data_IF_263053423274
#
_entry.id   IF_263053423274
#
_cell.length_a   1.000
_cell.length_b   1.000
_cell.length_c   1.000
_cell.angle_alpha   90.00
_cell.angle_beta   90.00
_cell.angle_gamma   90.00
#
_symmetry.space_group_name_H-M   'P 1'
#
loop_
_entity.id
_entity.type
_entity.pdbx_description
1 polymer ?
#
# COMPACT_ATOMS: atom_id res chain seq x y z
N UNK A 1 -4.34 -21.33 38.45
CA UNK A 1 -4.10 -19.81 37.92
C UNK A 1 -2.99 -19.62 36.77
N UNK A 2 -2.15 -20.21 36.97
CA UNK A 2 -1.25 -19.71 35.43
C UNK A 2 -1.92 -20.74 34.38
N UNK A 3 -2.28 -21.68 33.83
CA UNK A 3 -2.94 -22.05 33.06
C UNK A 3 -4.08 -21.33 32.70
N UNK A 4 -4.90 -20.96 33.65
CA UNK A 4 -6.10 -20.45 33.08
C UNK A 4 -5.65 -18.46 32.44
N UNK A 5 -5.05 -17.89 33.27
CA UNK A 5 -4.30 -17.19 32.20
C UNK A 5 -3.32 -16.90 30.59
N UNK A 6 -2.73 -18.34 30.76
CA UNK A 6 -2.01 -18.64 29.38
C UNK A 6 -2.94 -19.39 28.62
N UNK A 7 -3.98 -19.76 28.75
CA UNK A 7 -5.59 -20.24 27.88
C UNK A 7 -6.34 -18.98 27.19
N UNK A 8 -6.49 -18.08 28.28
CA UNK A 8 -6.92 -16.66 27.82
C UNK A 8 -5.96 -15.58 27.04
N UNK A 9 -4.60 -15.52 26.88
CA UNK A 9 -3.95 -14.96 26.32
C UNK A 9 -3.73 -15.67 24.75
N UNK A 10 -3.77 -16.95 25.10
CA UNK A 10 -3.89 -17.63 23.45
C UNK A 10 -5.49 -17.45 22.78
N UNK A 11 -6.57 -17.36 23.42
CA UNK A 11 -7.40 -16.87 22.79
C UNK A 11 -7.93 -15.71 22.43
N UNK A 12 -6.95 -15.00 22.51
CA UNK A 12 -7.04 -13.17 22.65
C UNK A 12 -5.98 -13.07 21.20
N UNK A 13 -4.57 -13.70 21.56
CA UNK A 13 -3.58 -13.04 20.28
C UNK A 13 -3.64 -14.53 19.29
N UNK A 14 -4.23 -15.76 19.22
CA UNK A 14 -4.20 -16.68 18.42
C UNK A 14 -5.33 -17.05 18.41
N UNK A 15 -6.09 -16.03 17.59
CA UNK A 15 -7.70 -16.58 17.42
C UNK A 15 -8.05 -17.17 16.20
N UNK A 16 -7.46 -17.40 15.16
CA UNK A 16 -7.19 -18.22 14.19
C UNK A 16 -7.76 -17.28 12.88
N UNK A 17 -8.58 -15.68 13.40
CA UNK A 17 -8.76 -15.19 12.56
C UNK A 17 -7.62 -14.18 11.74
N UNK A 18 -7.46 -13.83 10.63
CA UNK A 18 -6.58 -12.86 10.00
C UNK A 18 -7.08 -11.62 10.35
N UNK A 19 -8.69 -10.96 10.90
CA UNK A 19 -8.63 -9.57 10.91
C UNK A 19 -8.06 -9.25 12.53
N UNK A 20 -8.28 -10.08 13.42
CA UNK A 20 -7.33 -9.72 14.90
C UNK A 20 -5.99 -9.56 15.07
N UNK A 21 -5.57 -10.41 14.13
CA UNK A 21 -3.93 -10.17 13.87
C UNK A 21 -3.44 -8.86 12.96
N UNK A 22 -4.75 -8.70 11.80
CA UNK A 22 -4.41 -6.80 11.00
C UNK A 22 -4.57 -6.10 12.38
N UNK A 23 -5.56 -6.37 13.25
CA UNK A 23 -5.56 -5.22 14.33
C UNK A 23 -4.31 -4.96 14.51
N UNK A 24 -3.81 -6.31 16.24
CA UNK A 24 -3.22 -6.27 16.95
C UNK A 24 -1.54 -5.54 15.82
N UNK A 25 -1.04 -5.75 14.66
CA UNK A 25 -0.33 -5.02 13.87
C UNK A 25 -0.56 -3.68 14.07
N UNK A 26 -1.67 -3.36 13.84
CA UNK A 26 -1.84 -1.81 13.63
C UNK A 26 -1.79 -1.07 14.83
N UNK A 27 -2.55 -1.98 15.37
CA UNK A 27 -2.36 -1.22 17.15
C UNK A 27 -0.65 -1.04 17.84
N UNK A 28 0.20 -2.29 17.74
CA UNK A 28 1.13 -2.19 17.64
C UNK A 28 2.03 -1.23 17.17
N UNK A 29 2.06 -0.68 15.76
CA UNK A 29 2.52 0.14 14.90
C UNK A 29 2.05 1.46 15.52
N UNK A 30 0.77 1.03 15.93
CA UNK A 30 0.27 2.75 16.33
C UNK A 30 0.75 3.11 17.61
N UNK A 31 0.88 2.15 18.52
CA UNK A 31 1.70 2.52 20.14
C UNK A 31 2.53 2.53 19.79
N UNK A 32 3.51 2.03 19.73
CA UNK A 32 4.97 1.98 19.11
C UNK A 32 5.36 3.62 18.81
N UNK A 33 5.12 3.65 17.32
CA UNK A 33 5.47 4.87 16.18
C UNK A 33 4.89 5.93 17.36
N UNK A 34 3.44 6.03 17.59
CA UNK A 34 3.04 7.39 18.83
C UNK A 34 3.63 7.59 19.70
N UNK A 35 4.15 6.13 20.68
CA UNK A 35 5.08 6.85 21.45
C UNK A 35 6.27 7.22 21.45
N UNK A 36 6.82 6.67 20.41
CA UNK A 36 7.97 7.35 19.65
C UNK A 36 7.91 8.99 19.88
N UNK A 37 6.88 9.27 18.34
CA UNK A 37 6.54 10.61 18.24
C UNK A 37 6.28 11.82 19.34
N UNK A 38 5.50 11.19 20.65
CA UNK A 38 4.71 11.85 21.98
C UNK A 38 6.45 11.71 22.98
N UNK A 39 7.77 11.16 22.89
CA UNK A 39 8.94 11.38 23.61
C UNK A 39 9.73 12.00 22.50
N UNK A 40 9.83 12.57 21.14
CA UNK A 40 10.55 13.30 20.35
C UNK A 40 10.07 14.37 19.79
N UNK A 41 9.00 15.22 21.02
CA UNK A 41 8.49 16.40 20.63
C UNK A 41 9.42 17.12 19.71
N UNK A 42 10.59 17.33 20.21
CA UNK A 42 11.35 18.72 20.03
C UNK A 42 12.01 18.51 18.46
N UNK A 43 11.46 17.34 18.12
CA UNK A 43 11.86 17.04 16.50
C UNK A 43 10.80 17.51 15.86
N UNK A 44 9.35 17.89 16.83
CA UNK A 44 8.27 17.66 15.51
C UNK A 44 8.14 18.99 15.18
N UNK A 45 8.81 19.65 14.63
CA UNK A 45 8.41 21.11 13.94
C UNK A 45 7.88 20.87 12.90
N UNK A 46 6.30 20.98 12.32
CA UNK A 46 5.53 20.66 11.31
C UNK A 46 5.08 22.15 10.43
N UNK A 47 6.68 22.78 9.98
CA UNK A 47 6.74 23.72 8.80
C UNK A 47 6.62 23.33 7.68
N UNK A 48 4.85 23.05 7.36
CA UNK A 48 4.78 22.53 5.83
C UNK A 48 4.00 24.10 4.87
N UNK A 49 4.41 24.88 4.14
CA UNK A 49 3.53 25.59 3.29
C UNK A 49 2.51 25.15 2.51
N UNK A 50 1.22 25.14 2.75
CA UNK A 50 0.28 24.28 1.87
C UNK A 50 -0.42 25.33 0.77
N UNK A 51 0.29 25.37 -0.30
CA UNK A 51 -0.16 25.81 -1.44
C UNK A 51 -0.64 25.08 -3.16
N UNK A 52 -1.61 24.29 -2.15
CA UNK A 52 -2.21 23.18 -3.59
C UNK A 52 -2.60 23.74 -4.65
N UNK A 53 -2.19 23.39 -6.02
CA UNK A 53 -2.94 23.42 -7.42
C UNK A 53 -4.08 22.99 -7.25
N UNK A 54 -5.23 23.87 -8.16
CA UNK A 54 -6.67 23.54 -8.30
C UNK A 54 -6.62 22.07 -8.35
N UNK A 55 -5.38 21.71 -9.24
CA UNK A 55 -5.88 19.75 -10.19
C UNK A 55 -5.24 19.25 -8.99
N UNK A 56 -4.57 19.39 -8.03
CA UNK A 56 -4.23 18.40 -6.82
C UNK A 56 -5.43 18.46 -6.26
N UNK A 57 -6.18 19.84 -6.04
CA UNK A 57 -7.17 19.86 -5.13
C UNK A 57 -8.55 18.70 -5.39
N UNK A 58 -8.29 19.14 -7.00
CA UNK A 58 -9.81 18.28 -7.45
C UNK A 58 -9.00 16.74 -7.54
N UNK A 59 -7.91 15.97 -7.96
CA UNK A 59 -7.53 14.72 -7.63
C UNK A 59 -7.66 14.32 -6.11
N UNK A 60 -7.44 15.10 -4.73
CA UNK A 60 -7.28 14.65 -4.00
C UNK A 60 -8.81 14.45 -3.43
N UNK A 61 -10.02 15.55 -3.65
CA UNK A 61 -11.36 15.12 -4.12
C UNK A 61 -12.06 13.91 -4.58
N UNK A 62 -11.12 13.39 -5.52
CA UNK A 62 -11.89 12.42 -6.76
C UNK A 62 -11.14 11.02 -5.57
N UNK A 63 -9.75 11.09 -4.88
CA UNK A 63 -9.56 10.27 -4.70
C UNK A 63 -10.25 9.65 -2.98
N UNK A 64 -10.72 10.98 -2.29
CA UNK A 64 -11.58 11.03 -1.52
C UNK A 64 -12.82 10.27 -1.47
N UNK A 65 -13.60 10.86 -2.67
CA UNK A 65 -14.49 10.14 -2.88
C UNK A 65 -14.78 8.69 -3.36
N UNK A 66 -14.11 8.35 -4.49
CA UNK A 66 -13.27 7.01 -4.60
C UNK A 66 -12.80 6.05 -3.53
N UNK A 67 -12.82 6.64 -2.56
CA UNK A 67 -12.05 5.42 -0.97
C UNK A 67 -13.62 5.78 -0.47
N UNK A 68 -14.53 6.42 -0.25
CA UNK A 68 -15.85 6.43 0.43
C UNK A 68 -16.44 5.65 -0.45
N UNK A 69 -16.44 5.06 -1.74
CA UNK A 69 -17.46 4.60 -2.94
C UNK A 69 -16.80 3.14 -2.74
N UNK A 70 -16.07 2.58 -2.27
CA UNK A 70 -14.80 1.50 -2.37
C UNK A 70 -15.35 0.83 -0.68
N UNK A 71 -15.62 1.56 -0.05
CA UNK A 71 -15.84 1.48 1.35
C UNK A 71 -17.29 1.13 1.60
N UNK A 72 -18.32 1.38 0.77
CA UNK A 72 -19.72 1.33 1.18
C UNK A 72 -20.08 0.67 -0.03
N UNK A 73 -19.51 0.09 -0.99
CA UNK A 73 -20.11 -0.29 -2.10
C UNK A 73 -20.30 -1.73 -2.01
N UNK A 74 -22.01 -2.12 -2.24
CA UNK A 74 -22.38 -3.38 -1.87
C UNK A 74 -22.42 -4.67 -3.10
N UNK A 75 -21.74 -4.03 -3.52
CA UNK A 75 -20.74 -5.01 -4.60
C UNK A 75 -19.26 -5.20 -5.22
N UNK A 76 -18.63 -6.41 -4.95
CA UNK A 76 -16.87 -5.83 -5.04
C UNK A 76 -16.29 -5.53 -6.17
N UNK A 77 -17.44 -5.52 -7.20
CA UNK A 77 -16.80 -4.89 -8.68
C UNK A 77 -17.03 -3.46 -8.60
N UNK A 78 -17.76 -2.61 -7.28
CA UNK A 78 -17.62 -1.30 -7.48
C UNK A 78 -16.74 -1.23 -6.32
N UNK A 79 -16.15 -1.91 -5.10
CA UNK A 79 -15.26 -1.79 -5.03
C UNK A 79 -13.80 -1.87 -5.59
N UNK A 80 -13.29 -3.08 -6.65
CA UNK A 80 -12.44 -2.96 -6.90
C UNK A 80 -11.82 -1.73 -8.43
N UNK A 81 -13.45 -1.01 -9.04
CA UNK A 81 -13.52 -0.15 -9.58
C UNK A 81 -13.06 1.14 -8.76
N UNK A 82 -13.35 1.37 -7.49
CA UNK A 82 -13.11 2.51 -6.48
C UNK A 82 -11.90 2.12 -6.34
N UNK A 83 -11.08 1.04 -5.98
CA UNK A 83 -9.72 1.42 -5.76
C UNK A 83 -9.15 1.69 -7.10
N UNK A 84 -9.29 1.00 -8.35
CA UNK A 84 -8.63 1.36 -9.51
C UNK A 84 -8.47 2.80 -9.74
N UNK A 85 -10.07 3.25 -9.59
CA UNK A 85 -9.54 4.89 -9.90
C UNK A 85 -8.38 5.13 -8.51
N UNK A 86 -8.17 4.85 -7.97
CA UNK A 86 -7.35 5.69 -7.05
C UNK A 86 -5.87 5.51 -7.28
N UNK A 87 -5.62 3.97 -7.86
CA UNK A 87 -4.50 3.70 -8.48
C UNK A 87 -4.21 4.54 -9.79
N UNK A 88 -5.24 4.87 -10.75
CA UNK A 88 -5.01 5.91 -12.02
C UNK A 88 -4.90 7.49 -11.36
N UNK A 89 -5.26 7.94 -10.61
CA UNK A 89 -4.96 9.08 -9.96
C UNK A 89 -3.75 9.39 -9.37
N UNK A 90 -3.21 7.94 -8.22
CA UNK A 90 -1.73 7.75 -8.49
C UNK A 90 -0.73 8.12 -9.22
N UNK A 91 -0.90 7.30 -10.73
CA UNK A 91 -0.37 7.38 -11.75
C UNK A 91 -0.24 8.76 -12.04
N UNK A 92 -1.13 9.50 -11.98
CA UNK A 92 -1.18 11.25 -12.57
C UNK A 92 -0.63 12.05 -11.86
N UNK A 93 -0.63 11.21 -10.36
CA UNK A 93 0.12 12.01 -9.64
C UNK A 93 2.10 11.98 -9.95
N UNK A 94 2.21 11.12 -10.47
CA UNK A 94 3.58 10.37 -10.78
C UNK A 94 3.83 11.36 -11.96
N UNK A 95 2.81 11.33 -13.10
CA UNK A 95 2.89 12.49 -14.44
C UNK A 95 3.19 14.13 -13.67
N UNK A 96 2.72 14.06 -12.93
CA UNK A 96 2.50 15.55 -12.41
C UNK A 96 3.90 16.25 -11.80
N UNK A 97 4.59 15.17 -10.82
CA UNK A 97 5.77 15.32 -10.56
C UNK A 97 7.19 14.70 -10.89
N UNK A 98 6.86 14.71 -12.68
CA UNK A 98 7.84 14.21 -13.46
C UNK A 98 8.67 12.82 -13.47
N UNK A 99 7.86 12.33 -13.01
CA UNK A 99 8.31 10.31 -12.56
C UNK A 99 7.30 9.71 -13.82
N UNK A 100 7.63 9.98 -15.27
CA UNK A 100 6.84 8.84 -16.07
C UNK A 100 7.22 7.29 -16.38
N UNK A 101 8.39 7.13 -15.76
CA UNK A 101 8.32 5.69 -15.72
C UNK A 101 7.82 5.10 -14.64
N UNK A 102 7.39 5.75 -13.45
CA UNK A 102 6.56 5.57 -12.29
C UNK A 102 5.66 5.50 -12.50
N UNK A 103 4.84 6.60 -13.67
CA UNK A 103 3.20 6.54 -14.33
C UNK A 103 2.81 5.31 -14.87
N UNK A 104 4.27 5.23 -15.99
CA UNK A 104 3.55 3.90 -16.93
C UNK A 104 3.56 2.70 -16.03
N UNK A 105 4.54 2.28 -15.55
CA UNK A 105 4.13 1.54 -14.60
C UNK A 105 3.45 1.04 -13.71
N UNK A 106 2.90 2.14 -13.12
CA UNK A 106 1.69 2.32 -12.58
C UNK A 106 0.37 1.76 -12.81
N UNK A 107 0.12 2.73 -14.60
CA UNK A 107 -1.02 2.31 -15.51
C UNK A 107 -0.97 0.81 -15.78
N UNK A 108 0.40 0.15 -16.13
CA UNK A 108 0.16 -0.81 -16.34
C UNK A 108 -0.26 -2.06 -15.00
N UNK A 109 0.62 -1.93 -14.32
CA UNK A 109 0.19 -2.68 -12.78
C UNK A 109 -1.37 -3.06 -12.47
N UNK A 110 -2.07 -1.46 -12.21
CA UNK A 110 -2.99 -1.02 -11.79
C UNK A 110 -4.16 -2.02 -12.89
N UNK A 111 -3.92 -1.96 -13.97
CA UNK A 111 -4.48 -2.77 -15.49
C UNK A 111 -4.96 -3.98 -15.05
N UNK A 112 -3.70 -4.53 -15.17
CA UNK A 112 -3.38 -6.01 -14.67
C UNK A 112 -4.11 -6.29 -13.44
N UNK A 113 -3.97 -5.50 -12.08
CA UNK A 113 -4.59 -6.41 -11.10
C UNK A 113 -5.92 -6.33 -10.59
N UNK A 114 -6.98 -4.80 -11.52
CA UNK A 114 -8.33 -4.71 -12.15
C UNK A 114 -8.64 -5.64 -12.55
N UNK A 115 -7.89 -6.54 -13.69
CA UNK A 115 -8.26 -7.73 -14.89
C UNK A 115 -7.80 -8.41 -13.52
N UNK A 116 -6.66 -9.00 -13.26
CA UNK A 116 -6.89 -10.04 -12.30
C UNK A 116 -8.36 -10.49 -11.27
N UNK A 117 -8.26 -9.18 -10.07
CA UNK A 117 -9.55 -9.03 -9.07
C UNK A 117 -10.71 -9.47 -10.08
N UNK A 118 -11.40 -9.18 -11.09
CA UNK A 118 -12.59 -9.09 -11.84
C UNK A 118 -12.57 -10.95 -12.07
N UNK A 119 -11.06 -11.43 -12.79
CA UNK A 119 -11.53 -12.64 -12.93
C UNK A 119 -11.73 -13.38 -12.02
N UNK A 120 -10.90 -13.60 -10.84
CA UNK A 120 -10.92 -13.80 -9.56
C UNK A 120 -12.54 -13.76 -9.13
N UNK A 121 -13.47 -12.77 -8.69
CA UNK A 121 -14.14 -12.54 -8.25
C UNK A 121 -15.64 -12.95 -9.10
N UNK A 122 -15.30 -13.07 -11.02
CA UNK A 122 -16.44 -13.88 -11.26
C UNK A 122 -16.59 -15.24 -10.97
N UNK A 123 -15.58 -15.68 -10.47
CA UNK A 123 -15.75 -17.30 -9.39
C UNK A 123 -16.24 -17.28 -7.93
N UNK A 124 -16.68 -15.90 -7.44
CA UNK A 124 -16.57 -16.44 -6.29
C UNK A 124 -17.94 -15.63 -5.69
N UNK A 125 -19.18 -16.72 -4.88
CA UNK A 125 -20.00 -16.32 -4.70
C UNK A 125 -20.69 -15.26 -4.35
N UNK A 126 -21.81 -14.83 -4.23
CA UNK A 126 -22.45 -13.58 -4.29
C UNK A 126 -22.33 -12.75 -2.91
N UNK A 127 -21.71 -11.64 -2.88
CA UNK A 127 -21.12 -10.98 -1.83
C UNK A 127 -22.31 -10.61 -0.71
N UNK A 128 -22.33 -10.39 0.33
CA UNK A 128 -23.36 -10.69 1.42
C UNK A 128 -22.18 -10.10 2.68
N UNK A 129 -22.90 -8.68 2.51
CA UNK A 129 -22.16 -7.95 3.72
C UNK A 129 -22.73 -7.73 4.81
N UNK A 130 -22.06 -9.06 5.68
CA UNK A 130 -22.80 -9.06 7.27
C UNK A 130 -21.98 -8.78 8.53
N UNK A 131 -21.91 -7.30 8.93
CA UNK A 131 -21.13 -6.89 9.75
C UNK A 131 -22.73 -5.89 10.95
N UNK A 132 -21.91 -6.15 12.31
CA UNK A 132 -22.63 -5.46 12.79
C UNK A 132 -21.77 -4.00 13.48
N UNK A 133 -22.41 -3.08 13.56
CA UNK A 133 -22.24 -2.00 13.55
C UNK A 133 -20.75 -1.57 14.67
N UNK A 134 -20.86 -2.67 15.58
CA UNK A 134 -20.00 -2.30 17.21
C UNK A 134 -18.67 -3.12 15.96
N UNK A 135 -18.33 -3.96 15.45
CA UNK A 135 -17.29 -4.59 14.44
C UNK A 135 -17.31 -3.35 13.66
N UNK A 136 -17.73 -2.72 12.81
CA UNK A 136 -17.60 -1.37 11.98
C UNK A 136 -17.01 0.07 12.22
N UNK A 137 -17.25 0.11 13.98
CA UNK A 137 -16.68 1.04 14.75
C UNK A 137 -15.64 0.85 15.05
N UNK A 138 -15.01 -0.47 15.90
CA UNK A 138 -14.02 -0.75 16.17
C UNK A 138 -13.04 -0.51 14.64
N UNK A 139 -13.29 -1.34 13.66
CA UNK A 139 -12.43 -1.28 12.80
C UNK A 139 -11.91 0.23 11.94
N UNK A 140 -13.17 0.96 11.97
CA UNK A 140 -12.77 2.73 11.43
C UNK A 140 -11.99 2.91 12.28
N UNK A 141 -12.20 3.16 14.24
CA UNK A 141 -11.37 3.51 15.19
C UNK A 141 -9.59 3.21 14.90
N UNK A 142 -9.83 1.63 14.51
CA UNK A 142 -8.37 1.55 14.48
C UNK A 142 -7.69 1.69 13.09
N UNK A 143 -8.07 1.47 11.90
CA UNK A 143 -7.75 2.22 10.47
C UNK A 143 -7.56 3.51 10.41
N UNK A 144 -8.43 4.45 11.27
CA UNK A 144 -8.40 5.69 11.27
C UNK A 144 -7.08 6.26 12.36
N UNK A 145 -7.21 5.67 13.10
CA UNK A 145 -5.69 5.97 13.70
C UNK A 145 -4.54 5.47 13.23
N UNK A 146 -4.36 4.12 12.73
CA UNK A 146 -3.55 3.69 11.28
C UNK A 146 -2.90 4.82 10.40
N UNK A 147 -4.07 5.21 9.74
CA UNK A 147 -3.99 6.60 8.64
C UNK A 147 -3.81 7.86 9.08
N UNK A 148 -3.85 8.33 10.54
CA UNK A 148 -3.66 9.20 10.89
C UNK A 148 -2.47 9.34 11.12
N UNK A 149 -2.07 8.40 12.10
CA UNK A 149 -0.53 8.13 11.79
C UNK A 149 0.71 8.19 11.00
N UNK A 150 0.20 7.63 9.80
CA UNK A 150 0.73 7.33 8.63
C UNK A 150 0.63 9.04 8.23
N UNK A 151 -0.16 9.49 7.84
CA UNK A 151 -0.45 11.10 7.21
C UNK A 151 0.77 11.81 8.42
N UNK A 152 0.89 11.75 9.72
CA UNK A 152 1.65 12.78 10.44
C UNK A 152 3.04 12.50 10.32
N UNK A 153 3.53 11.49 10.13
CA UNK A 153 4.85 11.09 9.61
C UNK A 153 5.04 11.39 8.35
N UNK A 154 4.08 11.54 7.51
CA UNK A 154 4.31 11.98 6.33
C UNK A 154 4.98 13.48 6.45
N UNK A 155 4.17 14.22 6.77
CA UNK A 155 3.90 15.58 7.27
C UNK A 155 5.48 15.90 8.00
N UNK A 156 6.01 14.83 9.11
CA UNK A 156 7.25 15.00 9.62
C UNK A 156 8.17 14.95 8.47
N UNK A 157 8.46 14.16 7.44
CA UNK A 157 9.40 13.95 6.51
C UNK A 157 9.64 14.95 5.54
N UNK A 158 8.55 15.52 5.56
CA UNK A 158 7.88 16.49 3.72
C UNK A 158 8.74 17.70 4.69
N UNK A 159 8.74 18.31 5.97
CA UNK A 159 9.28 19.63 6.92
C UNK A 159 10.53 19.65 6.65
N UNK A 160 11.00 17.78 6.58
CA UNK A 160 13.04 18.46 6.77
C UNK A 160 13.35 18.25 5.23
N UNK A 161 14.56 19.21 5.25
CA UNK A 161 15.06 19.76 3.83
C UNK A 161 15.46 18.78 3.23
N UNK A 162 14.86 17.73 2.07
CA UNK A 162 15.23 17.05 1.31
C UNK A 162 16.66 17.41 0.43
N UNK A 163 18.06 17.59 1.44
CA UNK A 163 19.41 17.66 1.08
C UNK A 163 20.01 16.17 0.75
N UNK A 164 20.53 15.91 -0.80
CA UNK A 164 20.83 14.48 -0.86
C UNK A 164 21.74 14.36 -1.72
N UNK A 165 23.11 13.71 -1.18
CA UNK A 165 24.40 13.50 -2.10
C UNK A 165 24.35 12.85 -3.33
N UNK A 166 23.57 11.67 -2.53
CA UNK A 166 22.91 10.43 -3.82
C UNK A 166 22.19 11.35 -5.37
N UNK A 167 20.94 11.97 -4.61
CA UNK A 167 20.66 12.72 -5.85
C UNK A 167 21.48 13.56 -7.01
N UNK A 168 23.17 14.32 -6.19
CA UNK A 168 23.52 14.66 -6.87
C UNK A 168 24.68 13.79 -7.77
N UNK A 169 25.12 12.75 -6.82
CA UNK A 169 25.63 11.93 -7.97
C UNK A 169 25.20 10.83 -8.57
N UNK A 170 23.93 10.83 -8.52
CA UNK A 170 23.43 10.13 -9.82
C UNK A 170 23.03 10.77 -11.25
N UNK A 171 22.78 12.09 -10.71
CA UNK A 171 22.63 13.10 -11.69
C UNK A 171 23.65 13.18 -12.58
N UNK A 172 25.15 13.14 -11.98
CA UNK A 172 26.12 13.74 -12.40
C UNK A 172 26.84 12.61 -13.06
N UNK A 173 26.59 10.84 -12.36
CA UNK A 173 27.30 9.98 -13.16
C UNK A 173 26.42 8.76 -13.88
N UNK A 174 25.46 8.99 -13.78
CA UNK A 174 24.50 8.27 -14.91
C UNK A 174 24.81 8.31 -16.25
N UNK A 175 25.12 9.25 -16.97
CA UNK A 175 25.74 9.45 -18.17
C UNK A 175 27.00 8.71 -18.17
N UNK A 176 28.20 9.53 -17.77
CA UNK A 176 29.59 8.51 -17.88
C UNK A 176 29.87 7.41 -17.45
N UNK A 177 29.10 7.18 -16.22
CA UNK A 177 29.77 5.67 -15.78
C UNK A 177 27.72 4.56 -16.36
N UNK A 178 27.45 5.06 -16.22
CA UNK A 178 25.74 4.44 -16.73
C UNK A 178 25.52 4.38 -18.23
N UNK A 179 26.37 5.19 -18.72
CA UNK A 179 26.20 5.17 -20.20
C UNK A 179 24.10 5.51 -20.34
N UNK A 180 23.63 5.98 -19.72
CA UNK A 180 22.29 6.15 -19.89
C UNK A 180 21.60 7.55 -19.64
N UNK A 181 20.62 8.07 -20.63
CA UNK A 181 20.49 9.90 -20.48
C UNK A 181 19.34 9.58 -19.88
N UNK A 182 18.44 8.29 -19.35
CA UNK A 182 17.01 8.45 -18.29
C UNK A 182 18.25 7.63 -17.13
N UNK A 183 18.25 8.53 -16.26
CA UNK A 183 18.51 8.43 -14.66
C UNK A 183 18.04 7.65 -14.07
N UNK A 184 16.63 7.29 -14.16
CA UNK A 184 15.96 6.50 -13.37
C UNK A 184 16.03 5.17 -13.66
N UNK A 185 16.23 4.67 -14.96
CA UNK A 185 16.26 3.79 -15.68
C UNK A 185 17.61 2.93 -14.68
N UNK A 186 18.88 4.37 -15.57
CA UNK A 186 20.07 3.85 -14.72
C UNK A 186 20.70 3.22 -13.42
N UNK A 187 19.93 4.38 -12.46
CA UNK A 187 19.88 3.84 -11.20
C UNK A 187 19.28 2.37 -11.18
N UNK A 188 18.32 1.79 -11.63
CA UNK A 188 17.56 0.46 -11.45
C UNK A 188 18.52 -0.43 -12.15
N UNK A 189 19.05 -0.10 -13.56
CA UNK A 189 19.43 -1.48 -13.87
C UNK A 189 21.45 -1.95 -13.76
N UNK A 190 21.74 -0.35 -13.51
CA UNK A 190 23.19 -0.25 -13.50
C UNK A 190 23.69 0.30 -11.76
N UNK A 191 23.28 1.26 -11.70
CA UNK A 191 23.82 1.47 -9.75
C UNK A 191 23.02 0.13 -8.76
N UNK A 192 21.50 0.36 -8.64
CA UNK A 192 20.93 -0.62 -8.22
C UNK A 192 20.51 -2.01 -8.92
N UNK A 193 21.36 -2.57 -9.50
CA UNK A 193 21.13 -3.62 -10.35
C UNK A 193 20.25 -5.11 -9.39
N UNK A 194 21.50 -5.01 -8.52
CA UNK A 194 20.83 -6.04 -7.67
C UNK A 194 19.59 -6.20 -7.05
N UNK A 195 18.62 -4.80 -6.82
CA UNK A 195 17.62 -4.65 -6.18
C UNK A 195 16.45 -5.10 -7.55
N UNK A 196 16.75 -4.53 -8.78
CA UNK A 196 15.55 -5.21 -9.58
C UNK A 196 16.43 -6.52 -10.05
N UNK A 197 17.07 -7.27 -9.87
CA UNK A 197 17.20 -8.45 -9.63
C UNK A 197 16.64 -9.22 -8.89
N UNK A 198 16.41 -9.14 -7.45
CA UNK A 198 15.31 -9.22 -6.39
C UNK A 198 14.39 -9.27 -7.01
N UNK A 199 13.75 -7.94 -7.30
CA UNK A 199 12.48 -8.21 -7.50
C UNK A 199 11.79 -8.70 -8.93
N UNK A 200 12.68 -8.97 -9.88
CA UNK A 200 12.37 -9.98 -10.99
C UNK A 200 12.53 -11.82 -10.27
N UNK A 201 13.44 -11.83 -9.24
CA UNK A 201 13.10 -12.99 -8.62
C UNK A 201 11.84 -13.21 -7.82
N UNK A 202 11.37 -12.90 -7.50
CA UNK A 202 10.21 -12.68 -6.12
C UNK A 202 9.37 -12.64 -7.62
N UNK A 203 9.07 -11.87 -8.68
CA UNK A 203 8.25 -12.05 -9.39
C UNK A 203 7.89 -13.41 -10.13
N UNK A 204 9.18 -13.89 -10.53
CA UNK A 204 9.34 -15.07 -10.85
C UNK A 204 8.54 -16.10 -9.94
N UNK A 205 9.51 -16.15 -8.58
CA UNK A 205 8.64 -17.37 -7.61
C UNK A 205 7.09 -16.91 -7.53
N UNK A 206 6.44 -15.84 -7.36
CA UNK A 206 5.05 -15.60 -7.32
C UNK A 206 4.67 -16.43 -8.79
N UNK A 207 5.28 -15.89 -9.89
CA UNK A 207 4.06 -16.44 -11.00
C UNK A 207 4.47 -18.04 -10.56
N UNK A 208 5.76 -18.76 -10.75
CA UNK A 208 5.79 -20.52 -10.01
C UNK A 208 4.93 -20.62 -9.18
N UNK A 209 4.47 -19.97 -8.14
CA UNK A 209 3.64 -20.42 -7.05
C UNK A 209 2.25 -20.55 -7.84
N UNK A 210 2.23 -19.55 -8.23
CA UNK A 210 0.61 -19.42 -8.78
C UNK A 210 0.22 -20.24 -9.65
N UNK A 211 1.08 -20.13 -10.59
CA UNK A 211 0.84 -21.75 -11.58
C UNK A 211 0.86 -23.14 -10.93
N UNK A 212 1.60 -23.39 -10.17
CA UNK A 212 1.71 -24.53 -9.08
C UNK A 212 0.38 -24.60 -8.38
N UNK A 213 -0.01 -23.87 -8.05
CA UNK A 213 -1.49 -23.68 -7.21
C UNK A 213 -2.46 -23.96 -7.87
N UNK A 214 -2.70 -23.40 -9.06
CA UNK A 214 -3.87 -23.94 -10.32
C UNK A 214 -3.49 -24.83 -11.15
N UNK A 215 -2.30 -25.52 -10.97
CA UNK A 215 -1.96 -27.24 -11.98
C UNK A 215 -2.63 -28.08 -10.47
N UNK A 216 -1.91 -27.85 -9.35
CA UNK A 216 -2.11 -28.72 -8.32
C UNK A 216 -3.23 -28.89 -7.93
N UNK A 217 -4.42 -28.10 -8.10
CA UNK A 217 -5.61 -27.98 -8.03
C UNK A 217 -6.30 -29.36 -8.97
N UNK A 218 -5.95 -30.63 -9.06
CA UNK A 218 -6.56 -31.72 -9.34
C UNK A 218 -6.72 -32.47 -8.58
N UNK A 219 -7.61 -32.75 -8.03
CA UNK A 219 -8.61 -34.19 -7.14
C UNK A 219 -9.83 -33.76 -6.35
N UNK A 220 -10.33 -32.82 -6.26
CA UNK A 220 -11.34 -32.92 -5.34
C UNK A 220 -12.97 -33.32 -5.82
N UNK A 221 -13.05 -32.91 -7.31
CA UNK A 221 -14.41 -33.27 -7.79
C UNK A 221 -14.20 -34.21 -8.49
N UNK A 222 -13.71 -35.16 -8.29
CA UNK A 222 -13.98 -36.61 -8.94
C UNK A 222 -14.35 -37.56 -7.47
N UNK A 223 -15.59 -37.72 -7.29
CA UNK A 223 -16.28 -38.27 -6.20
C UNK A 223 -17.41 -38.22 -5.91
#
# INVERSE_FOLDING_TARGET
KTLSIAKNSTKVLQSGYLRYYIIWIVLATVILAGYTLFNYKDVVDINVSFNPTLLEIIITLIMIASTYIAIRAKSRMYSIIGVGVIGYLVAVIFLMYSAPDLAMTQFAVETLTVIIFVLVIYKLPKFIPYYSTRRRIRDFIVAGSGGLLMALLALIIISEPLTSELKRYFAENSLPLGKGKNIVNVILVDFRAFDTMGEITVLAIAAIGVYALLKLRKNENKQ
#
